data_IF_859653543705
#
_entry.id   IF_859653543705
#
_cell.length_a   1.000
_cell.length_b   1.000
_cell.length_c   1.000
_cell.angle_alpha   90.00
_cell.angle_beta   90.00
_cell.angle_gamma   90.00
#
_symmetry.space_group_name_H-M   'P 1'
#
loop_
_entity.id
_entity.type
_entity.pdbx_description
1 polymer ?
#
# COMPACT_ATOMS: atom_id res chain seq x y z
N UNK A 1 12.14 7.16 -6.05
CA UNK A 1 11.30 8.13 -5.95
C UNK A 1 10.46 8.04 -4.58
N UNK A 2 10.54 9.40 -4.30
CA UNK A 2 9.66 9.15 -2.51
C UNK A 2 8.78 9.28 -2.73
N UNK A 3 7.17 8.18 -2.66
CA UNK A 3 5.63 8.51 -3.11
C UNK A 3 5.13 9.06 -1.81
N UNK A 4 4.14 9.68 -1.91
CA UNK A 4 3.34 10.55 -1.20
C UNK A 4 1.83 10.22 -1.22
N UNK A 5 1.70 8.61 -1.48
CA UNK A 5 0.27 8.45 -1.44
C UNK A 5 -0.65 8.52 -0.34
N UNK A 6 -1.75 9.43 -0.82
CA UNK A 6 -2.77 9.68 -0.06
C UNK A 6 -3.00 8.58 1.32
N UNK A 7 -3.32 8.84 2.19
CA UNK A 7 -3.46 7.71 3.44
C UNK A 7 -2.23 7.19 4.37
N UNK A 8 -0.62 7.85 3.91
CA UNK A 8 0.03 7.20 4.90
C UNK A 8 0.03 8.59 5.51
N UNK A 9 0.79 8.25 7.03
CA UNK A 9 1.19 9.73 7.76
C UNK A 9 2.77 10.00 7.73
N UNK A 10 3.95 8.59 6.90
CA UNK A 10 4.95 8.60 6.83
C UNK A 10 5.52 8.58 4.98
N UNK A 11 6.19 9.31 4.66
CA UNK A 11 6.62 9.33 3.49
C UNK A 11 7.11 7.69 2.93
N UNK A 12 7.16 6.95 1.90
CA UNK A 12 7.50 5.70 1.24
C UNK A 12 8.12 5.68 0.16
N UNK A 13 8.57 4.69 -0.59
CA UNK A 13 8.93 4.23 -1.63
C UNK A 13 8.03 3.66 -2.60
N UNK A 14 8.28 4.28 -4.20
CA UNK A 14 7.25 3.39 -4.97
C UNK A 14 7.63 1.57 -4.97
N UNK A 15 6.99 0.84 -4.64
CA UNK A 15 7.13 -0.49 -4.65
C UNK A 15 6.88 -1.14 -3.14
N UNK A 16 7.06 -0.14 -2.47
CA UNK A 16 6.69 -0.82 -0.79
C UNK A 16 5.90 -1.52 -0.42
N UNK A 17 5.37 -1.92 0.57
CA UNK A 17 3.77 -2.20 1.13
C UNK A 17 3.09 -1.64 1.71
N UNK A 18 3.60 -0.15 2.10
CA UNK A 18 2.47 0.99 1.83
C UNK A 18 2.21 1.81 0.61
N UNK A 19 2.50 1.02 -0.58
CA UNK A 19 2.38 1.83 -1.67
C UNK A 19 1.24 1.35 -2.67
N UNK A 20 0.46 1.97 -3.05
CA UNK A 20 -0.76 1.95 -4.08
C UNK A 20 -0.10 1.04 -5.64
N UNK A 21 1.42 1.79 -5.45
CA UNK A 21 2.08 1.37 -6.50
C UNK A 21 2.99 -0.04 -6.51
N UNK A 22 3.06 -0.95 -6.96
CA UNK A 22 4.49 -2.16 -7.10
C UNK A 22 5.47 -1.23 -8.40
N UNK A 23 6.49 -1.78 -8.00
CA UNK A 23 7.66 -1.52 -8.67
C UNK A 23 7.57 -1.32 -9.86
N UNK A 24 6.83 -1.92 -10.67
CA UNK A 24 6.37 -2.52 -12.06
C UNK A 24 5.67 -0.72 -12.29
N UNK A 25 5.01 -0.40 -11.56
CA UNK A 25 3.93 0.76 -11.95
C UNK A 25 2.91 0.20 -11.48
N UNK A 26 2.20 -1.26 -11.66
CA UNK A 26 0.88 -1.57 -11.40
C UNK A 26 0.13 -1.34 -10.36
N UNK A 27 -1.15 -0.90 -9.99
CA UNK A 27 -1.75 -0.65 -8.65
C UNK A 27 -2.21 -1.83 -8.17
N UNK A 28 -1.90 -1.26 -6.62
CA UNK A 28 -2.35 -2.48 -5.48
C UNK A 28 -3.83 -1.75 -4.82
N UNK A 29 -4.32 -2.52 -4.15
CA UNK A 29 -5.74 -2.35 -3.38
C UNK A 29 -5.70 -3.16 -2.02
N UNK A 30 -6.54 -2.56 -1.39
CA UNK A 30 -7.15 -3.50 0.13
C UNK A 30 -7.53 -4.72 -0.59
N UNK A 31 -6.59 -5.64 -0.07
CA UNK A 31 -6.65 -7.28 -0.19
C UNK A 31 -5.70 -7.69 -1.08
N UNK A 32 -5.12 -6.93 -1.47
CA UNK A 32 -3.88 -7.75 -2.50
C UNK A 32 -2.86 -8.77 -1.50
N UNK A 33 -2.40 -9.49 -1.69
CA UNK A 33 -1.34 -10.44 -1.14
C UNK A 33 0.01 -9.15 -0.55
N UNK A 34 0.56 -8.58 -1.54
CA UNK A 34 1.40 -7.79 -1.14
C UNK A 34 1.02 -6.48 -0.46
N UNK A 35 0.21 -5.61 -0.44
CA UNK A 35 -0.21 -4.84 0.39
C UNK A 35 -0.97 -5.03 1.70
N UNK A 36 -0.48 -4.26 2.51
CA UNK A 36 -0.09 -4.03 3.57
C UNK A 36 -1.52 -2.98 4.03
N UNK A 37 -2.31 -3.80 3.59
CA UNK A 37 -4.05 -3.03 3.86
C UNK A 37 -4.12 -2.81 4.88
N UNK A 38 -4.16 -1.05 5.71
CA UNK A 38 -4.19 -0.46 6.59
C UNK A 38 -5.70 -0.39 7.33
N UNK A 39 -6.63 -0.85 7.01
CA UNK A 39 -8.38 -1.30 7.43
C UNK A 39 -8.47 -2.91 7.63
N UNK A 40 -7.27 -3.62 6.90
CA UNK A 40 -7.44 -5.30 7.18
C UNK A 40 -7.76 -5.16 8.59
N UNK A 41 -8.80 -5.53 9.13
CA UNK A 41 -9.09 -6.07 10.31
C UNK A 41 -9.27 -7.80 10.39
N UNK A 42 -8.38 -8.43 10.73
CA UNK A 42 -8.11 -9.52 10.87
C UNK A 42 -9.54 -9.91 11.84
N UNK A 43 -10.53 -9.21 12.82
CA UNK A 43 -11.84 -10.06 12.85
C UNK A 43 -12.80 -9.88 12.58
N UNK A 44 -13.19 -9.34 11.27
CA UNK A 44 -14.36 -8.58 10.04
C UNK A 44 -14.29 -9.82 9.43
N UNK A 45 -13.53 -10.90 9.14
CA UNK A 45 -13.36 -11.99 8.28
C UNK A 45 -14.22 -13.50 9.08
#
# INVERSE_FOLDING_TARGET
>A
MRCDCSGYWFPHRRGSLFCWLRSDGSERYPGDPDFADRNYDPVAA
#
